data_IF_734604091927
#
_entry.id   IF_734604091927
#
_cell.length_a   1.000
_cell.length_b   1.000
_cell.length_c   1.000
_cell.angle_alpha   90.00
_cell.angle_beta   90.00
_cell.angle_gamma   90.00
#
_symmetry.space_group_name_H-M   'P 1'
#
loop_
_entity.id
_entity.type
_entity.pdbx_description
1 polymer ?
#
# COMPACT_ATOMS: atom_id res chain seq x y z
N UNK A 1 -0.70 55.67 -10.43
CA UNK A 1 -0.93 54.50 -11.39
C UNK A 1 -1.90 54.63 -12.39
N UNK A 2 -1.68 54.49 -13.98
CA UNK A 2 -2.48 55.03 -14.78
C UNK A 2 -3.49 53.29 -14.96
N UNK A 3 -4.81 54.40 -14.77
CA UNK A 3 -6.29 53.65 -14.87
C UNK A 3 -6.25 52.36 -15.87
N UNK A 4 -5.02 52.80 -17.28
CA UNK A 4 -5.20 51.69 -18.20
C UNK A 4 -4.45 50.79 -17.82
N UNK A 5 -3.47 50.80 -17.19
CA UNK A 5 -2.86 50.20 -16.48
C UNK A 5 -3.34 48.99 -15.37
N UNK A 6 -4.24 49.64 -14.34
CA UNK A 6 -5.26 49.00 -13.67
C UNK A 6 -5.99 48.01 -14.34
N UNK A 7 -6.86 48.57 -15.46
CA UNK A 7 -8.07 47.73 -16.11
C UNK A 7 -7.50 46.78 -17.07
N UNK A 8 -5.75 46.80 -17.70
CA UNK A 8 -5.55 45.36 -17.82
C UNK A 8 -5.08 44.71 -16.82
N UNK A 9 -4.58 44.89 -15.99
CA UNK A 9 -4.24 44.11 -14.57
C UNK A 9 -5.22 43.22 -14.41
N UNK A 10 -6.45 43.90 -14.02
CA UNK A 10 -7.88 43.02 -13.79
C UNK A 10 -8.56 42.00 -14.67
N UNK A 11 -8.14 42.47 -16.16
CA UNK A 11 -8.19 41.63 -17.10
C UNK A 11 -8.07 40.45 -17.27
N UNK A 12 -6.16 40.35 -16.84
CA UNK A 12 -5.59 39.88 -17.15
C UNK A 12 -5.98 38.76 -15.54
N UNK A 13 -6.19 39.21 -14.81
CA UNK A 13 -6.25 38.17 -13.48
C UNK A 13 -7.96 37.44 -13.79
N UNK A 14 -8.65 37.73 -14.72
CA UNK A 14 -10.05 37.34 -14.79
C UNK A 14 -9.77 36.30 -15.85
N UNK A 15 -8.67 36.07 -16.45
CA UNK A 15 -8.49 34.90 -17.55
C UNK A 15 -7.87 33.72 -16.94
N UNK A 16 -7.13 33.86 -15.98
CA UNK A 16 -6.47 33.09 -14.88
C UNK A 16 -7.26 31.97 -14.20
N UNK A 17 -8.00 32.23 -14.20
CA UNK A 17 -9.39 31.93 -13.15
C UNK A 17 -10.25 30.95 -14.11
N UNK A 18 -9.86 30.83 -15.69
CA UNK A 18 -10.76 29.49 -16.72
C UNK A 18 -9.76 28.82 -16.73
N UNK A 19 -7.88 28.96 -16.62
CA UNK A 19 -7.01 27.85 -17.09
C UNK A 19 -7.35 26.95 -15.41
N UNK A 20 -8.44 26.56 -15.58
CA UNK A 20 -7.99 25.11 -14.35
C UNK A 20 -7.56 24.00 -15.28
N UNK A 21 -6.38 23.48 -14.45
CA UNK A 21 -5.94 22.07 -15.36
C UNK A 21 -7.21 21.26 -15.20
N UNK A 22 -8.15 20.86 -16.26
CA UNK A 22 -8.71 19.18 -16.10
C UNK A 22 -7.92 18.30 -16.02
N UNK A 23 -7.71 17.90 -14.41
CA UNK A 23 -7.19 16.47 -14.08
C UNK A 23 -8.42 15.87 -14.27
N UNK A 24 -7.66 15.13 -15.74
CA UNK A 24 -8.67 13.81 -15.99
C UNK A 24 -8.22 12.63 -15.14
N UNK A 25 -9.01 12.92 -14.32
CA UNK A 25 -9.30 11.33 -13.63
C UNK A 25 -10.20 10.47 -14.57
N UNK A 26 -8.79 9.39 -15.03
CA UNK A 26 -9.65 9.12 -16.09
C UNK A 26 -10.69 7.76 -15.44
N UNK A 27 -12.15 7.95 -15.59
CA UNK A 27 -13.00 7.34 -14.81
C UNK A 27 -13.11 5.98 -15.54
N UNK A 28 -11.87 5.34 -16.02
CA UNK A 28 -11.91 3.74 -15.74
C UNK A 28 -10.64 3.54 -15.38
N UNK A 29 -9.81 4.17 -15.10
CA UNK A 29 -8.81 4.01 -14.01
C UNK A 29 -9.07 2.65 -13.04
N UNK A 30 -8.37 1.77 -13.47
CA UNK A 30 -8.30 0.81 -11.83
C UNK A 30 -8.17 1.45 -10.78
N UNK A 31 -8.35 1.62 -9.92
CA UNK A 31 -7.95 2.15 -8.82
C UNK A 31 -6.81 1.49 -8.34
N UNK A 32 -5.27 1.97 -7.82
CA UNK A 32 -3.97 1.38 -7.69
C UNK A 32 -4.52 0.07 -5.98
N UNK A 33 -4.72 -0.88 -6.31
CA UNK A 33 -4.49 -1.77 -5.54
C UNK A 33 -3.23 -1.51 -4.32
N UNK A 34 -4.33 -1.07 -2.82
CA UNK A 34 -2.69 -0.84 -1.61
C UNK A 34 -1.92 -2.06 -1.31
N UNK A 35 -0.94 -2.17 -1.57
CA UNK A 35 0.11 -2.67 -0.80
C UNK A 35 0.82 -2.75 0.46
N UNK A 36 1.07 -3.50 1.33
CA UNK A 36 2.03 -2.86 2.59
C UNK A 36 3.08 -4.10 2.48
N UNK A 37 4.25 -3.56 3.28
CA UNK A 37 5.31 -4.16 3.32
C UNK A 37 5.62 -4.28 4.55
N UNK A 38 5.92 -5.91 5.11
CA UNK A 38 6.34 -5.90 6.56
C UNK A 38 8.16 -6.10 6.05
N UNK A 39 9.28 -6.19 6.95
CA UNK A 39 10.29 -6.07 6.72
C UNK A 39 11.14 -6.74 7.86
N UNK A 40 10.80 -8.37 7.85
CA UNK A 40 11.10 -9.41 8.74
C UNK A 40 12.51 -9.91 8.73
N UNK A 41 12.86 -9.69 10.18
CA UNK A 41 13.88 -10.73 10.12
C UNK A 41 13.89 -11.88 11.06
N UNK A 42 14.13 -13.81 11.10
CA UNK A 42 13.81 -14.68 11.57
C UNK A 42 13.92 -14.37 12.94
N UNK A 43 12.99 -15.03 14.16
CA UNK A 43 13.70 -15.35 15.36
C UNK A 43 14.38 -16.52 15.20
N UNK A 44 15.80 -16.25 16.63
CA UNK A 44 16.72 -17.06 16.75
C UNK A 44 15.82 -18.48 16.92
N UNK A 45 16.54 -19.31 16.13
CA UNK A 45 16.19 -20.92 15.91
C UNK A 45 15.13 -21.01 14.75
N UNK A 46 14.32 -20.04 14.23
CA UNK A 46 13.34 -20.54 13.43
C UNK A 46 13.72 -20.59 11.69
N UNK A 47 13.45 -21.38 11.14
CA UNK A 47 13.55 -21.39 9.62
C UNK A 47 12.39 -21.17 8.95
N UNK A 48 12.53 -20.47 7.12
CA UNK A 48 11.69 -20.78 6.28
C UNK A 48 10.66 -21.96 6.54
N UNK A 49 10.75 -23.29 6.91
CA UNK A 49 9.59 -23.53 7.00
C UNK A 49 8.61 -23.29 7.84
N UNK A 50 9.16 -22.93 9.27
CA UNK A 50 8.34 -22.49 10.13
C UNK A 50 7.49 -21.24 9.57
N UNK A 51 8.45 -20.49 8.92
CA UNK A 51 7.25 -19.04 8.32
C UNK A 51 6.38 -19.35 7.28
N UNK A 52 6.62 -20.75 6.45
CA UNK A 52 6.20 -21.51 5.74
C UNK A 52 4.73 -22.16 7.04
N UNK A 53 4.70 -22.25 7.48
CA UNK A 53 3.61 -22.96 8.43
C UNK A 53 2.87 -21.63 9.21
N UNK A 54 3.04 -20.45 9.26
CA UNK A 54 2.68 -19.19 9.43
C UNK A 54 1.80 -18.85 8.07
N UNK A 55 2.48 -18.72 7.21
CA UNK A 55 1.93 -18.71 5.65
C UNK A 55 0.53 -19.27 5.81
N UNK A 56 0.67 -20.37 5.84
CA UNK A 56 -0.19 -21.88 5.83
C UNK A 56 -1.38 -21.37 6.20
N UNK A 57 -0.75 -21.54 7.54
CA UNK A 57 -2.49 -20.73 9.10
C UNK A 57 -3.01 -19.13 8.44
N UNK A 58 -2.03 -18.46 8.18
CA UNK A 58 -2.45 -16.72 7.37
C UNK A 58 -3.63 -17.07 6.30
N UNK A 59 -3.32 -18.54 5.67
CA UNK A 59 -3.87 -18.22 4.21
C UNK A 59 -5.31 -18.79 4.75
N UNK A 60 -5.43 -19.82 5.42
CA UNK A 60 -6.75 -20.38 5.86
C UNK A 60 -7.31 -19.57 6.82
N UNK A 61 -6.91 -18.44 7.35
CA UNK A 61 -7.69 -17.82 8.04
C UNK A 61 -8.22 -16.18 7.14
N UNK A 62 -7.54 -16.25 6.02
CA UNK A 62 -7.58 -14.97 5.13
C UNK A 62 -9.04 -15.58 4.38
N UNK A 63 -8.82 -17.16 3.66
CA UNK A 63 -10.21 -17.80 3.24
C UNK A 63 -11.41 -17.56 4.20
N UNK A 64 -11.22 -17.44 5.17
CA UNK A 64 -12.57 -17.77 6.04
C UNK A 64 -13.08 -15.90 6.34
N UNK A 65 -12.02 -15.00 6.34
CA UNK A 65 -12.33 -13.44 6.93
C UNK A 65 -11.77 -13.03 5.94
N UNK A 66 -11.20 -12.89 4.89
CA UNK A 66 -10.82 -11.62 4.19
C UNK A 66 -10.38 -12.57 2.81
N UNK A 67 -11.23 -13.40 2.37
CA UNK A 67 -10.90 -13.90 0.84
C UNK A 67 -9.59 -13.25 -0.37
N UNK A 68 -10.44 -12.02 -0.01
CA UNK A 68 -9.36 -11.06 -1.11
C UNK A 68 -8.41 -10.59 -0.90
N UNK A 69 -7.77 -10.94 0.02
CA UNK A 69 -6.55 -10.64 0.51
C UNK A 69 -5.70 -11.51 -0.15
N UNK A 70 -4.16 -10.73 -0.60
CA UNK A 70 -3.27 -11.72 -1.56
C UNK A 70 -2.27 -11.26 -0.61
N UNK A 71 -1.35 -12.51 -0.61
CA UNK A 71 -0.10 -12.27 0.15
C UNK A 71 1.29 -13.02 -0.51
N UNK A 72 2.63 -12.49 -0.05
CA UNK A 72 3.99 -12.64 -1.13
C UNK A 72 4.66 -12.69 -0.04
N UNK A 73 5.47 -13.94 -0.08
CA UNK A 73 6.93 -13.97 0.99
C UNK A 73 8.06 -13.81 0.04
N UNK A 74 8.40 -12.76 0.03
CA UNK A 74 9.83 -12.24 -0.67
C UNK A 74 11.14 -12.71 0.10
N UNK A 75 11.56 -13.79 -0.47
CA UNK A 75 13.45 -13.68 -0.11
C UNK A 75 14.39 -12.89 -0.91
N UNK A 76 14.96 -12.57 -0.19
CA UNK A 76 16.37 -11.53 -1.20
C UNK A 76 17.18 -12.90 -1.88
N UNK A 77 17.22 -12.45 -2.78
CA UNK A 77 18.19 -12.85 -3.87
C UNK A 77 19.52 -12.04 -4.11
N UNK A 78 19.81 -11.10 -3.98
CA UNK A 78 20.95 -10.17 -3.98
C UNK A 78 21.07 -8.87 -2.90
N UNK A 79 22.66 -9.21 -2.57
CA UNK A 79 22.44 -8.51 -0.66
C UNK A 79 22.83 -9.35 -0.14
N UNK A 80 23.90 -9.03 0.69
CA UNK A 80 24.85 -9.21 1.97
C UNK A 80 25.11 -8.05 3.09
N UNK A 81 23.84 -7.98 3.61
CA UNK A 81 23.79 -6.86 4.64
C UNK A 81 22.95 -7.55 5.38
N UNK A 82 23.95 -7.18 6.54
CA UNK A 82 22.99 -7.68 8.04
C UNK A 82 22.05 -6.84 8.46
N UNK A 83 22.05 -5.54 7.92
CA UNK A 83 21.34 -4.69 8.07
C UNK A 83 19.68 -4.90 6.83
N UNK A 84 20.26 -5.76 6.14
CA UNK A 84 19.15 -5.56 5.21
C UNK A 84 17.80 -6.97 5.96
N UNK A 85 16.49 -6.62 5.33
CA UNK A 85 15.57 -7.82 6.36
C UNK A 85 15.84 -9.29 5.24
N UNK A 86 15.57 -9.97 6.17
CA UNK A 86 15.73 -11.51 5.78
C UNK A 86 14.54 -11.93 5.05
N UNK A 87 13.46 -11.03 5.37
CA UNK A 87 11.92 -11.64 4.32
C UNK A 87 11.20 -10.26 4.10
N UNK A 88 10.82 -10.45 3.13
CA UNK A 88 9.90 -9.15 3.44
C UNK A 88 8.08 -10.18 3.05
N UNK A 89 7.20 -9.66 3.54
CA UNK A 89 6.14 -10.39 3.69
C UNK A 89 5.36 -8.75 2.86
N UNK A 90 4.77 -9.40 1.74
CA UNK A 90 4.24 -8.11 0.88
C UNK A 90 2.66 -8.70 0.61
N UNK A 91 2.03 -7.30 1.07
CA UNK A 91 0.25 -7.96 1.30
C UNK A 91 -0.28 -7.50 0.35
N UNK A 92 -0.92 -7.17 -0.39
CA UNK A 92 -2.34 -6.49 -1.18
C UNK A 92 -3.98 -6.78 -0.51
N UNK A 93 -4.88 -5.79 -0.89
CA UNK A 93 -5.99 -5.55 -0.63
C UNK A 93 -6.66 -5.23 -1.96
N UNK A 94 -7.81 -5.52 -2.83
CA UNK A 94 -8.33 -5.07 -3.69
C UNK A 94 -8.77 -3.26 -4.38
N UNK A 95 -8.84 -2.81 -2.94
CA UNK A 95 -9.07 -1.11 -3.10
C UNK A 95 -8.36 -0.65 -1.65
N UNK A 96 -8.20 0.15 -1.94
CA UNK A 96 -7.82 1.28 -0.54
C UNK A 96 -9.52 1.45 -0.04
N UNK A 97 -10.49 1.49 -0.04
CA UNK A 97 -11.70 1.48 0.14
C UNK A 97 -12.05 -0.09 0.89
N UNK A 98 -11.52 -1.16 0.46
CA UNK A 98 -11.33 -1.99 1.45
C UNK A 98 -10.73 -1.93 2.49
N UNK A 99 -10.87 -1.59 3.48
CA UNK A 99 -10.23 -1.79 4.90
C UNK A 99 -9.24 -3.13 5.07
N UNK A 100 -8.08 -2.51 5.44
CA UNK A 100 -7.08 -3.31 5.41
C UNK A 100 -7.49 -3.77 7.10
N UNK A 101 -8.49 -4.10 7.40
CA UNK A 101 -9.85 -5.26 8.37
C UNK A 101 -8.90 -6.00 8.02
N UNK A 102 -8.75 -6.88 7.46
CA UNK A 102 -8.57 -8.46 7.22
C UNK A 102 -6.84 -8.60 8.18
N UNK A 103 -5.87 -7.65 7.71
CA UNK A 103 -4.62 -7.63 8.33
C UNK A 103 -4.79 -7.43 9.73
N UNK A 104 -5.48 -5.75 10.13
CA UNK A 104 -5.49 -5.86 11.39
C UNK A 104 -6.20 -6.82 12.51
N UNK A 105 -6.93 -7.65 11.67
CA UNK A 105 -8.09 -8.42 12.51
C UNK A 105 -7.35 -9.57 12.67
N UNK A 106 -6.19 -10.06 11.65
CA UNK A 106 -4.77 -11.06 11.78
C UNK A 106 -3.79 -10.47 12.92
N UNK A 107 -3.71 -9.14 13.35
CA UNK A 107 -2.73 -8.29 13.91
C UNK A 107 -3.72 -8.26 15.50
N UNK A 108 -5.12 -8.43 15.69
CA UNK A 108 -5.36 -8.15 16.65
C UNK A 108 -5.35 -9.82 17.44
N UNK A 109 -5.90 -11.13 17.07
CA UNK A 109 -5.97 -12.01 17.29
C UNK A 109 -5.19 -13.03 16.70
N UNK A 110 -4.36 -13.33 15.76
CA UNK A 110 -3.38 -13.95 15.55
C UNK A 110 -2.00 -13.82 15.86
N UNK A 111 -1.50 -13.27 16.12
CA UNK A 111 -0.03 -12.53 17.04
C UNK A 111 0.45 -13.78 17.60
N UNK A 112 -0.12 -14.51 18.54
CA UNK A 112 0.22 -15.63 18.66
C UNK A 112 1.03 -16.30 17.97
N UNK A 113 0.78 -16.72 16.80
CA UNK A 113 1.31 -17.21 15.86
C UNK A 113 2.60 -16.76 15.04
N UNK A 114 3.17 -15.74 15.02
CA UNK A 114 4.13 -14.82 14.51
C UNK A 114 5.46 -14.72 15.67
#
# INVERSE_FOLDING_TARGET
>A
MNKYATAVLMFLAAVITWVQPAQAQDARAVPPAPVEAFYCNMKEGKSHADLKQVADRFSQWAAKNDATYSAWILTRQFGMGAELPEVIWLGSCPSGTSPGNGLTAWQAGGRELA
#
